data_IF_167267837395
#
_entry.id   IF_167267837395
#
_cell.length_a   1.000
_cell.length_b   1.000
_cell.length_c   1.000
_cell.angle_alpha   90.00
_cell.angle_beta   90.00
_cell.angle_gamma   90.00
#
_symmetry.space_group_name_H-M   'P 1'
#
loop_
_entity.id
_entity.type
_entity.pdbx_description
1 polymer ?
#
# COMPACT_ATOMS: atom_id res chain seq x y z
N UNK A 1 -17.21 4.39 21.22
CA UNK A 1 -16.92 3.09 21.16
C UNK A 1 -15.30 2.78 21.32
N UNK A 2 -15.41 1.54 22.63
CA UNK A 2 -14.15 0.83 23.27
C UNK A 2 -12.84 1.08 22.60
N UNK A 3 -12.15 1.81 22.74
CA UNK A 3 -10.67 1.44 21.90
C UNK A 3 -9.83 -0.21 22.82
N UNK A 4 -10.42 -0.87 22.05
CA UNK A 4 -9.68 -2.28 22.47
C UNK A 4 -7.66 -1.93 22.96
N UNK A 5 -7.31 -1.62 24.25
CA UNK A 5 -5.79 -1.79 24.22
C UNK A 5 -5.03 -2.36 23.45
N UNK A 6 -3.89 -1.42 22.82
CA UNK A 6 -3.02 -2.29 22.06
C UNK A 6 -2.48 -3.72 22.84
N UNK A 7 -3.05 -4.99 22.70
CA UNK A 7 -2.48 -5.86 23.92
C UNK A 7 -1.23 -7.27 22.59
N UNK A 8 -1.16 -7.01 21.25
CA UNK A 8 0.00 -7.80 21.12
C UNK A 8 0.52 -6.59 19.77
N UNK A 9 2.24 -7.46 19.98
CA UNK A 9 3.26 -6.67 19.33
C UNK A 9 2.98 -5.82 17.75
N UNK A 10 1.90 -6.50 17.25
CA UNK A 10 1.59 -5.63 16.16
C UNK A 10 0.36 -5.26 15.95
N UNK A 11 -0.15 -4.96 17.25
CA UNK A 11 -1.41 -3.55 17.40
C UNK A 11 -0.61 -2.54 17.02
N UNK A 12 -2.04 -1.48 17.04
CA UNK A 12 -1.95 0.45 17.08
C UNK A 12 -1.62 0.41 18.60
N UNK A 13 -1.11 1.56 18.64
CA UNK A 13 -1.44 2.49 20.11
C UNK A 13 -2.53 2.91 20.00
N UNK A 14 -2.80 3.80 20.68
CA UNK A 14 -4.21 4.35 21.00
C UNK A 14 -4.09 5.54 20.22
N UNK A 15 -2.33 6.49 20.29
CA UNK A 15 -2.63 7.63 19.69
C UNK A 15 -2.03 7.30 18.67
N UNK A 16 -1.69 6.28 17.56
CA UNK A 16 -1.98 5.50 16.14
C UNK A 16 -3.09 5.33 15.61
N UNK A 17 -4.04 4.92 17.06
CA UNK A 17 -5.48 5.21 16.09
C UNK A 17 -5.75 6.05 16.29
N UNK A 18 -5.93 7.16 17.18
CA UNK A 18 -6.42 8.44 16.78
C UNK A 18 -6.00 8.83 15.58
N UNK A 19 -4.75 8.74 15.02
CA UNK A 19 -4.43 9.33 13.67
C UNK A 19 -4.80 8.93 12.55
N UNK A 20 -4.82 7.46 13.21
CA UNK A 20 -5.06 6.29 11.57
C UNK A 20 -7.16 6.67 11.24
N UNK A 21 -7.90 6.43 12.21
CA UNK A 21 -8.95 6.29 12.65
C UNK A 21 -10.17 7.36 11.80
N UNK A 22 -9.96 8.78 11.52
CA UNK A 22 -10.56 9.58 10.63
C UNK A 22 -10.08 9.58 9.16
N UNK A 23 -9.16 8.85 8.97
CA UNK A 23 -8.97 8.87 7.21
C UNK A 23 -9.72 7.51 6.80
N UNK A 24 -10.01 6.30 7.53
CA UNK A 24 -10.78 5.88 6.93
C UNK A 24 -12.46 5.87 6.58
N UNK A 25 -12.60 5.39 5.89
CA UNK A 25 -14.34 5.40 4.78
C UNK A 25 -15.06 5.04 5.87
N UNK A 26 -15.98 6.32 6.15
CA UNK A 26 -17.23 6.12 6.95
C UNK A 26 -17.76 4.68 7.03
N UNK A 27 -18.53 4.32 8.10
CA UNK A 27 -19.28 3.08 8.49
C UNK A 27 -20.40 3.49 7.56
N UNK A 28 -21.15 2.29 6.75
CA UNK A 28 -22.11 2.17 5.99
C UNK A 28 -23.20 2.21 7.03
N UNK A 29 -24.36 3.44 7.19
CA UNK A 29 -25.73 3.11 7.59
C UNK A 29 -26.31 2.10 6.96
N UNK A 30 -26.31 1.47 6.13
CA UNK A 30 -26.99 0.43 5.12
C UNK A 30 -26.29 -1.12 5.53
N UNK A 31 -27.45 -1.99 5.76
CA UNK A 31 -27.09 -3.67 6.31
C UNK A 31 -26.94 -3.92 7.55
N UNK A 32 -26.66 -5.17 7.22
CA UNK A 32 -26.23 -5.74 8.85
C UNK A 32 -24.63 -4.70 9.16
N UNK A 33 -24.82 -4.47 10.23
CA UNK A 33 -23.48 -3.58 11.41
C UNK A 33 -22.44 -4.81 11.37
N UNK A 34 -21.28 -4.26 10.80
CA UNK A 34 -20.23 -5.15 11.19
C UNK A 34 -20.27 -5.62 12.99
N UNK A 35 -19.87 -6.88 13.00
CA UNK A 35 -19.34 -7.30 14.39
C UNK A 35 -18.23 -6.85 15.07
N UNK A 36 -17.07 -6.51 13.80
CA UNK A 36 -15.85 -6.24 14.74
C UNK A 36 -15.76 -4.77 14.67
N UNK A 37 -14.77 -4.35 14.90
CA UNK A 37 -14.88 -3.67 14.95
C UNK A 37 -13.54 -2.43 13.93
N UNK A 38 -13.65 -1.58 13.64
CA UNK A 38 -12.45 -0.98 12.70
C UNK A 38 -11.02 -1.28 13.16
N UNK A 39 -10.89 -1.34 14.32
CA UNK A 39 -9.53 -1.62 14.91
C UNK A 39 -8.91 -3.12 15.13
N UNK A 40 -10.00 -3.62 15.33
CA UNK A 40 -9.62 -5.40 15.15
C UNK A 40 -9.33 -5.87 13.77
N UNK A 41 -10.20 -5.14 12.80
CA UNK A 41 -9.85 -5.35 11.47
C UNK A 41 -8.93 -4.66 11.06
N UNK A 42 -8.10 -3.80 11.56
CA UNK A 42 -6.78 -3.25 10.74
C UNK A 42 -5.70 -3.83 11.46
N UNK A 43 -5.58 -3.89 12.80
CA UNK A 43 -4.79 -4.32 13.82
C UNK A 43 -5.08 -6.33 12.99
N UNK A 44 -5.20 -6.65 12.65
CA UNK A 44 -5.52 -7.84 12.40
C UNK A 44 -4.78 -7.84 10.73
N UNK A 45 -5.09 -7.45 10.05
CA UNK A 45 -4.66 -7.11 8.59
C UNK A 45 -3.20 -6.65 9.16
N UNK A 46 -2.69 -5.70 9.95
CA UNK A 46 -1.65 -5.11 10.22
C UNK A 46 -0.66 -6.11 11.04
N UNK A 47 -0.80 -7.41 11.49
CA UNK A 47 -0.02 -8.33 12.35
C UNK A 47 0.27 -9.49 10.85
N UNK A 48 -0.80 -9.67 10.39
CA UNK A 48 -0.48 -10.85 8.89
C UNK A 48 0.54 -9.98 7.70
N UNK A 49 0.16 -9.10 7.89
CA UNK A 49 1.70 -8.11 7.17
C UNK A 49 2.63 -7.61 7.62
N UNK A 50 2.86 -7.75 8.83
CA UNK A 50 3.78 -7.75 9.68
C UNK A 50 4.73 -9.23 9.78
N UNK A 51 4.13 -9.82 9.54
CA UNK A 51 4.54 -11.55 10.21
C UNK A 51 5.03 -12.07 8.73
N UNK A 52 4.25 -11.95 7.67
CA UNK A 52 4.07 -12.32 6.84
C UNK A 52 3.18 -14.41 6.38
N UNK A 53 2.86 -14.09 7.48
CA UNK A 53 1.84 -15.23 7.95
C UNK A 53 0.77 -15.94 7.01
N UNK A 54 0.16 -16.72 6.64
CA UNK A 54 -0.61 -17.30 5.26
C UNK A 54 -1.98 -16.29 6.52
N UNK A 55 -2.71 -15.98 5.74
CA UNK A 55 -4.07 -15.45 6.46
C UNK A 55 -5.08 -16.30 7.24
N UNK A 56 -4.64 -17.64 7.36
CA UNK A 56 -5.31 -18.13 7.83
C UNK A 56 -5.44 -18.93 9.92
N UNK A 57 -4.00 -18.20 9.66
CA UNK A 57 -3.02 -18.19 11.07
C UNK A 57 -2.92 -16.65 11.71
N UNK A 58 -4.08 -15.89 10.59
CA UNK A 58 -4.23 -14.92 11.84
C UNK A 58 -4.81 -15.00 13.41
N UNK A 59 -4.18 -14.84 14.52
CA UNK A 59 -4.51 -14.88 15.83
C UNK A 59 -6.03 -14.70 15.58
N UNK A 60 -6.94 -15.71 17.00
CA UNK A 60 -7.91 -15.71 16.84
C UNK A 60 -8.72 -14.46 18.14
N UNK A 61 -8.27 -13.90 18.56
CA UNK A 61 -8.59 -12.62 18.95
C UNK A 61 -8.85 -11.01 18.39
N UNK A 62 -8.24 -11.41 16.30
CA UNK A 62 -8.66 -10.51 15.75
C UNK A 62 -10.30 -11.10 15.37
N UNK A 63 -10.38 -10.80 13.84
CA UNK A 63 -11.58 -11.12 12.90
C UNK A 63 -11.12 -11.82 12.71
N UNK A 64 -12.26 -13.21 12.13
CA UNK A 64 -11.68 -14.48 11.21
C UNK A 64 -11.07 -13.61 10.14
N UNK A 65 -10.42 -14.55 9.92
CA UNK A 65 -9.36 -14.27 8.39
C UNK A 65 -9.95 -13.86 7.11
N UNK A 66 -11.51 -14.27 6.72
CA UNK A 66 -12.07 -14.10 5.94
C UNK A 66 -12.46 -12.49 5.36
N UNK A 67 -13.06 -12.19 6.86
CA UNK A 67 -12.89 -11.12 7.23
C UNK A 67 -11.77 -10.07 6.96
N UNK A 68 -11.10 -10.23 7.46
CA UNK A 68 -9.65 -9.13 7.44
C UNK A 68 -9.52 -9.02 6.17
N UNK A 69 -9.18 -10.27 5.26
CA UNK A 69 -8.79 -10.63 3.91
C UNK A 69 -9.97 -9.97 2.70
N UNK A 70 -11.39 -9.79 3.32
CA UNK A 70 -12.43 -9.30 2.26
C UNK A 70 -12.13 -7.79 2.41
N UNK A 71 -11.88 -7.17 3.84
CA UNK A 71 -11.38 -5.73 4.58
C UNK A 71 -10.69 -5.31 3.12
N UNK A 72 -9.21 -5.67 3.63
CA UNK A 72 -8.07 -5.77 3.23
C UNK A 72 -8.05 -5.51 1.42
N UNK A 73 -8.52 -6.69 1.09
CA UNK A 73 -8.50 -6.59 -0.33
C UNK A 73 -9.83 -5.52 -1.36
N UNK A 74 -10.95 -5.59 -0.18
CA UNK A 74 -11.68 -3.76 -0.67
C UNK A 74 -11.12 -2.56 -0.90
N UNK A 75 -10.50 -2.51 0.46
CA UNK A 75 -9.96 -1.50 0.66
C UNK A 75 -8.24 -1.22 -0.49
N UNK A 76 -7.59 -2.11 -1.14
CA UNK A 76 -6.62 -1.97 -2.03
C UNK A 76 -7.41 -1.87 -3.63
N UNK A 77 -8.43 -2.84 -3.64
CA UNK A 77 -8.93 -2.41 -5.07
C UNK A 77 -9.90 -1.17 -5.13
N UNK A 78 -10.18 -0.71 -4.30
CA UNK A 78 -11.17 1.04 -4.18
C UNK A 78 -10.01 2.18 -3.48
N UNK A 79 -8.44 2.01 -3.88
CA UNK A 79 -8.19 2.93 -3.65
C UNK A 79 -7.27 3.71 -1.85
N UNK A 80 -8.51 3.21 -0.89
CA UNK A 80 -8.36 3.49 0.25
C UNK A 80 -7.14 3.37 1.10
N UNK A 81 -6.30 2.23 0.96
CA UNK A 81 -4.83 2.33 1.10
C UNK A 81 -4.06 3.28 1.03
N UNK A 82 -4.29 3.74 -0.16
CA UNK A 82 -3.59 4.71 -0.80
C UNK A 82 -3.85 6.32 -0.17
N UNK A 83 -5.10 6.30 -0.17
CA UNK A 83 -5.62 8.02 0.22
C UNK A 83 -5.35 8.01 2.21
N UNK A 84 -5.29 6.45 2.86
CA UNK A 84 -5.10 6.48 4.24
C UNK A 84 -2.98 6.91 4.71
N UNK A 85 -2.73 6.07 3.44
CA UNK A 85 -0.98 6.83 3.19
C UNK A 85 -1.02 8.18 2.89
N UNK A 86 -2.02 8.71 2.13
CA UNK A 86 -1.79 10.26 1.70
C UNK A 86 -1.96 11.06 2.95
N UNK A 87 -3.01 10.55 3.68
CA UNK A 87 -3.31 11.37 4.36
C UNK A 87 -2.28 11.41 6.07
N UNK A 88 -2.26 10.20 6.16
CA UNK A 88 -1.01 10.34 7.06
C UNK A 88 0.04 10.91 6.51
N UNK A 89 0.87 10.78 5.62
CA UNK A 89 2.12 11.73 5.34
C UNK A 89 1.51 13.10 5.10
N UNK A 90 0.37 13.75 4.72
CA UNK A 90 -0.01 15.01 4.90
C UNK A 90 0.12 15.48 6.26
N UNK A 91 0.02 14.65 7.04
CA UNK A 91 -0.52 14.87 8.58
C UNK A 91 0.88 15.07 9.50
N UNK A 92 2.22 14.33 8.20
CA UNK A 92 3.17 14.21 9.20
C UNK A 92 4.07 15.41 8.59
N UNK A 93 3.59 15.72 6.95
CA UNK A 93 4.28 16.88 6.33
C UNK A 93 4.19 18.32 6.98
N UNK A 94 2.88 18.40 7.76
CA UNK A 94 2.08 19.80 8.48
C UNK A 94 2.71 19.84 9.93
N UNK A 95 3.26 18.41 10.34
CA UNK A 95 3.78 18.53 11.54
C UNK A 95 5.24 18.46 11.89
N UNK A 96 5.87 19.14 10.20
CA UNK A 96 7.73 18.73 9.87
C UNK A 96 8.15 17.91 10.39
N UNK A 97 7.75 16.41 10.47
CA UNK A 97 8.29 15.29 10.39
C UNK A 97 8.73 14.05 9.10
N UNK A 98 8.41 15.01 8.00
CA UNK A 98 9.33 14.99 6.61
C UNK A 98 9.77 15.68 6.25
N UNK A 99 11.16 14.93 6.07
CA UNK A 99 11.67 16.08 4.90
C UNK A 99 11.83 15.94 3.44
N UNK A 100 12.16 16.26 2.99
CA UNK A 100 11.06 16.65 1.33
C UNK A 100 12.92 16.20 0.50
N UNK A 101 14.15 15.94 1.32
CA UNK A 101 15.18 15.37 0.94
C UNK A 101 15.21 14.28 0.69
N UNK A 102 14.91 13.52 -0.36
CA UNK A 102 14.50 12.20 -1.13
C UNK A 102 15.73 11.59 -1.71
N UNK A 103 16.04 10.08 -1.31
CA UNK A 103 16.84 9.51 -1.96
C UNK A 103 16.15 8.40 -2.58
N UNK A 104 16.31 7.98 -4.07
CA UNK A 104 15.76 7.11 -4.93
C UNK A 104 16.62 5.81 -5.01
N UNK A 105 16.22 4.56 -4.78
CA UNK A 105 16.92 3.42 -5.52
C UNK A 105 15.86 2.59 -5.76
N UNK A 106 16.20 1.97 -7.22
CA UNK A 106 15.58 0.65 -7.40
C UNK A 106 16.18 -0.73 -7.58
N UNK A 107 15.60 -1.78 -7.48
CA UNK A 107 16.09 -2.82 -7.30
C UNK A 107 15.16 -3.95 -8.51
N UNK A 108 15.80 -4.71 -9.55
CA UNK A 108 15.28 -5.36 -10.58
C UNK A 108 15.19 -6.80 -10.26
N UNK A 109 14.00 -7.60 -10.12
CA UNK A 109 13.79 -8.93 -10.10
C UNK A 109 13.25 -9.41 -11.63
N UNK A 110 14.37 -10.83 -11.90
CA UNK A 110 13.92 -11.55 -12.97
C UNK A 110 12.69 -12.24 -12.46
N UNK A 111 11.91 -12.19 -14.20
CA UNK A 111 10.61 -13.01 -13.61
C UNK A 111 11.38 -14.57 -14.03
N UNK A 112 10.68 -15.49 -13.24
CA UNK A 112 10.50 -16.62 -13.64
C UNK A 112 9.69 -17.33 -15.08
N UNK A 113 10.77 -18.25 -15.52
CA UNK A 113 10.64 -18.44 -17.06
C UNK A 113 8.82 -18.40 -17.30
N UNK A 114 8.02 -19.15 -16.57
CA UNK A 114 6.50 -19.07 -16.73
C UNK A 114 5.77 -17.92 -17.04
N UNK A 115 6.53 -16.74 -16.26
CA UNK A 115 5.75 -15.76 -15.94
C UNK A 115 5.37 -14.62 -17.40
N UNK A 116 5.93 -15.58 -18.61
CA UNK A 116 4.90 -14.85 -19.69
C UNK A 116 3.69 -15.53 -19.97
N UNK A 117 3.35 -15.94 -19.40
CA UNK A 117 1.83 -16.11 -19.96
C UNK A 117 0.52 -15.82 -19.47
N UNK A 118 0.56 -14.63 -18.65
CA UNK A 118 -0.38 -13.91 -17.62
C UNK A 118 -1.49 -14.02 -18.95
N UNK A 119 -2.85 -13.74 -18.42
CA UNK A 119 -4.04 -13.29 -19.40
C UNK A 119 -3.72 -11.98 -19.71
N UNK A 120 -3.88 -11.82 -21.13
CA UNK A 120 -3.85 -10.32 -21.76
C UNK A 120 -5.28 -9.43 -21.25
N UNK A 121 -6.19 -10.01 -20.82
CA UNK A 121 -7.66 -9.93 -20.72
C UNK A 121 -7.79 -9.43 -19.00
N UNK A 122 -6.51 -9.27 -18.44
CA UNK A 122 -6.54 -9.47 -16.75
C UNK A 122 -8.35 -8.54 -16.32
N UNK A 123 -8.90 -7.46 -17.07
CA UNK A 123 -10.41 -6.81 -16.77
C UNK A 123 -11.38 -7.50 -16.51
N UNK A 124 -11.09 -8.72 -17.90
CA UNK A 124 -12.27 -9.80 -17.61
C UNK A 124 -12.33 -10.68 -16.72
N UNK A 125 -11.66 -10.79 -15.37
CA UNK A 125 -11.97 -11.71 -14.49
C UNK A 125 -12.74 -11.52 -13.67
N UNK A 126 -13.51 -12.64 -13.37
CA UNK A 126 -14.39 -12.24 -12.42
C UNK A 126 -13.90 -11.83 -11.27
N UNK A 127 -12.84 -11.74 -10.78
CA UNK A 127 -12.64 -10.78 -9.78
C UNK A 127 -11.13 -10.15 -11.03
N UNK A 128 -11.14 -8.98 -11.45
CA UNK A 128 -10.18 -8.07 -12.27
C UNK A 128 -9.04 -7.59 -11.24
N UNK A 129 -7.55 -7.38 -11.41
CA UNK A 129 -6.78 -6.66 -10.49
C UNK A 129 -6.88 -5.59 -10.26
N UNK A 130 -7.85 -5.21 -9.14
CA UNK A 130 -8.01 -3.80 -8.85
C UNK A 130 -6.83 -2.92 -8.38
N UNK A 131 -7.15 -1.70 -8.40
CA UNK A 131 -5.96 -0.41 -8.46
C UNK A 131 -5.61 -0.10 -9.13
N UNK A 132 -6.22 0.21 -10.54
CA UNK A 132 -6.06 0.54 -11.54
C UNK A 132 -7.01 1.08 -12.58
N UNK A 133 -7.10 2.66 -12.79
CA UNK A 133 -8.07 3.00 -13.45
C UNK A 133 -7.77 2.65 -15.03
N UNK A 134 -6.46 2.68 -15.89
CA UNK A 134 -5.75 2.15 -16.89
C UNK A 134 -4.95 0.71 -16.04
N UNK A 135 -4.96 -0.28 -16.69
CA UNK A 135 -3.99 -1.44 -16.40
C UNK A 135 -2.46 -0.96 -17.37
N UNK A 136 -1.62 -0.49 -16.96
CA UNK A 136 -0.24 -0.98 -17.30
C UNK A 136 -0.03 -2.15 -18.29
N UNK A 137 0.17 -1.40 -19.56
CA UNK A 137 0.23 -2.18 -20.89
C UNK A 137 1.14 -3.72 -20.63
N UNK A 138 2.69 -3.33 -19.71
CA UNK A 138 3.30 -4.23 -19.46
C UNK A 138 3.14 -4.97 -18.14
N UNK A 139 2.38 -4.83 -17.30
CA UNK A 139 2.05 -5.26 -16.36
C UNK A 139 2.89 -5.25 -15.20
N UNK A 140 3.74 -4.00 -15.20
CA UNK A 140 4.92 -4.37 -14.57
C UNK A 140 6.19 -5.13 -14.85
N UNK A 141 6.06 -5.71 -16.03
CA UNK A 141 7.04 -7.16 -16.68
C UNK A 141 7.88 -6.18 -18.30
N UNK A 142 9.03 -6.26 -18.33
CA UNK A 142 9.93 -5.71 -18.95
C UNK A 142 10.75 -6.50 -19.52
N UNK A 143 11.43 -6.11 -21.19
CA UNK A 143 12.44 -7.02 -21.71
C UNK A 143 13.72 -6.34 -20.69
N UNK A 144 14.37 -6.78 -20.17
CA UNK A 144 15.68 -5.70 -19.91
C UNK A 144 17.12 -6.93 -20.57
N UNK A 145 18.57 -6.28 -20.44
CA UNK A 145 19.85 -7.83 -20.73
C UNK A 145 19.32 -8.97 -20.15
N UNK A 146 18.77 -8.99 -18.92
CA UNK A 146 17.87 -9.94 -17.94
C UNK A 146 17.64 -10.84 -18.34
N UNK A 147 16.48 -10.68 -19.47
CA UNK A 147 14.94 -11.08 -20.03
C UNK A 147 14.25 -10.23 -19.54
N UNK A 148 12.91 -10.80 -18.96
CA UNK A 148 11.99 -10.30 -18.64
C UNK A 148 12.28 -9.53 -17.14
N UNK A 149 11.56 -9.19 -17.08
CA UNK A 149 12.18 -8.29 -15.63
C UNK A 149 10.97 -7.37 -14.73
N UNK A 150 10.65 -7.31 -13.64
CA UNK A 150 9.98 -6.33 -12.75
C UNK A 150 11.29 -5.32 -12.01
N UNK A 151 11.21 -4.33 -12.06
CA UNK A 151 11.77 -2.83 -11.25
C UNK A 151 10.70 -2.19 -9.50
N UNK A 152 11.55 -2.73 -8.84
CA UNK A 152 10.74 -2.33 -7.34
C UNK A 152 11.04 -0.57 -7.19
N UNK A 153 10.88 0.54 -6.97
CA UNK A 153 11.72 1.77 -6.91
C UNK A 153 11.38 2.18 -5.56
N UNK A 154 11.69 2.55 -4.96
CA UNK A 154 12.04 3.14 -3.43
C UNK A 154 12.18 4.63 -3.07
N UNK A 155 11.25 5.20 -2.85
CA UNK A 155 11.67 6.27 -2.47
C UNK A 155 11.52 6.70 -1.11
N UNK A 156 12.85 7.20 -0.13
CA UNK A 156 12.78 7.27 1.21
C UNK A 156 13.01 8.65 1.54
N UNK A 157 12.92 9.05 2.49
CA UNK A 157 13.53 10.42 3.18
C UNK A 157 14.73 10.06 4.36
N UNK A 158 14.66 11.04 4.20
CA UNK A 158 16.39 10.93 5.06
C UNK A 158 16.06 10.40 6.70
N UNK A 159 15.28 10.75 7.14
CA UNK A 159 14.63 9.96 8.35
C UNK A 159 14.23 8.69 8.33
N UNK A 160 14.63 7.77 6.92
CA UNK A 160 13.95 6.46 6.83
C UNK A 160 12.82 6.13 6.65
N UNK A 161 11.29 7.06 6.32
CA UNK A 161 10.54 6.66 6.03
C UNK A 161 10.29 6.93 4.65
N UNK A 162 9.74 5.28 4.20
CA UNK A 162 9.41 5.25 2.69
C UNK A 162 8.08 5.76 2.56
N UNK A 163 8.36 7.13 1.23
CA UNK A 163 7.04 7.76 1.11
C UNK A 163 6.74 7.29 -0.39
N UNK A 164 7.17 6.23 -1.17
CA UNK A 164 6.53 5.87 -2.16
C UNK A 164 7.24 4.39 -2.47
N UNK A 165 6.54 3.14 -2.89
CA UNK A 165 7.36 2.14 -3.49
C UNK A 165 6.12 2.12 -4.50
N UNK A 166 7.10 2.02 -5.64
CA UNK A 166 6.35 1.88 -7.48
C UNK A 166 7.30 0.60 -7.78
N UNK A 167 6.41 -0.16 -8.80
CA UNK A 167 6.81 -1.23 -9.64
C UNK A 167 6.58 -1.05 -11.00
N UNK A 168 7.64 -1.11 -11.75
CA UNK A 168 7.26 -0.78 -13.10
C UNK A 168 7.92 -1.66 -13.99
N UNK A 169 8.00 -2.12 -15.43
CA UNK A 169 8.86 -2.83 -16.23
C UNK A 169 10.34 -2.23 -15.97
N UNK A 170 10.69 -3.63 -15.98
CA UNK A 170 12.34 -3.83 -15.77
C UNK A 170 13.40 -2.86 -16.25
N UNK A 171 12.79 -2.20 -18.15
CA UNK A 171 13.37 -1.35 -18.65
C UNK A 171 13.61 0.23 -18.43
N UNK A 172 12.69 0.23 -17.41
CA UNK A 172 12.17 1.63 -17.26
C UNK A 172 13.23 2.25 -16.57
N UNK A 173 13.70 3.40 -16.73
CA UNK A 173 14.36 4.12 -15.57
C UNK A 173 13.76 4.84 -14.32
N UNK A 174 14.62 5.22 -13.48
CA UNK A 174 14.33 6.05 -12.05
C UNK A 174 13.37 7.04 -11.75
N UNK A 175 13.86 7.67 -12.76
CA UNK A 175 13.70 9.42 -12.41
C UNK A 175 12.14 9.47 -13.33
N UNK A 176 11.47 8.81 -14.47
CA UNK A 176 10.10 9.34 -14.82
C UNK A 176 9.21 8.05 -13.65
N UNK A 177 9.37 7.13 -13.43
CA UNK A 177 8.65 6.38 -12.26
C UNK A 177 7.81 7.08 -11.24
N UNK A 178 8.82 7.71 -10.73
CA UNK A 178 8.00 8.73 -9.55
C UNK A 178 7.43 9.62 -9.77
N UNK A 179 7.73 10.14 -10.72
CA UNK A 179 6.91 11.96 -10.95
C UNK A 179 5.37 10.76 -11.07
N UNK A 180 4.87 10.15 -11.27
CA UNK A 180 3.50 9.61 -11.48
C UNK A 180 2.41 9.04 -10.08
N UNK A 181 3.18 9.75 -8.84
CA UNK A 181 1.99 9.75 -8.08
C UNK A 181 1.50 11.28 -7.51
N UNK A 182 0.79 11.00 -6.99
CA UNK A 182 -0.34 12.23 -6.22
C UNK A 182 0.59 13.50 -5.99
N UNK A 183 0.61 14.12 -6.74
CA UNK A 183 1.83 15.60 -6.45
C UNK A 183 1.09 16.72 -5.61
N UNK A 184 1.93 16.95 -4.36
CA UNK A 184 1.04 16.45 -3.15
C UNK A 184 0.57 18.92 -3.35
N UNK A 185 2.26 19.17 -3.98
CA UNK A 185 2.09 20.68 -3.74
C UNK A 185 2.97 21.11 -4.61
N UNK A 186 2.99 22.86 -4.90
CA UNK A 186 3.80 23.69 -5.82
C UNK A 186 5.18 23.59 -5.63
N UNK A 187 6.13 23.83 -6.44
CA UNK A 187 7.68 23.34 -6.24
C UNK A 187 8.15 24.58 -5.26
N UNK A 188 8.88 23.78 -4.44
CA UNK A 188 10.06 24.71 -3.79
C UNK A 188 11.03 24.52 -4.51
N UNK A 189 12.05 25.24 -4.43
CA UNK A 189 13.22 24.94 -5.47
C UNK A 189 14.33 23.74 -4.70
N UNK A 190 14.21 22.79 -4.98
CA UNK A 190 15.46 21.74 -5.12
C UNK A 190 16.64 22.59 -5.03
N UNK A 191 17.46 22.59 -4.23
CA UNK A 191 19.42 23.70 -4.51
C UNK A 191 19.40 21.96 -4.62
N UNK A 192 20.05 21.57 -5.50
CA UNK A 192 20.82 20.52 -6.20
C UNK A 192 22.36 20.92 -5.51
N UNK A 193 23.02 20.40 -4.46
CA UNK A 193 24.50 20.19 -4.54
C UNK A 193 25.02 19.07 -5.36
#
# INVERSE_FOLDING_TARGET
MASLAAAARHDLSDIQWQHLHPLLPAESSRGRPCKWTRRQIIDGIRWRVRTGAPWRDVPANYAPWQTLYRWFRRWQRDGTWARILAGLQAAADAAGRIDWSVSVDSTISRAHQHAAGARRDGDRQKEPPGGIHAEPADHALGRSRGGWTTKTHLACEQGRKVLATVVTAGHRGDQPAIHHGPRPYPRHPVRAR
#
